data_IF_984090803140
#
_entry.id   IF_984090803140
#
_cell.length_a   1.000
_cell.length_b   1.000
_cell.length_c   1.000
_cell.angle_alpha   90.00
_cell.angle_beta   90.00
_cell.angle_gamma   90.00
#
_symmetry.space_group_name_H-M   'P 1'
#
loop_
_entity.id
_entity.type
_entity.pdbx_description
1 polymer ?
#
# COMPACT_ATOMS: atom_id res chain seq x y z
N UNK A 1 13.84 -10.13 17.41
CA UNK A 1 14.20 -8.87 16.65
C UNK A 1 14.60 -9.83 15.55
N UNK A 2 13.83 -9.45 14.32
CA UNK A 2 14.50 -10.08 13.12
C UNK A 2 15.73 -8.46 12.54
N UNK A 3 16.59 -9.04 12.39
CA UNK A 3 17.10 -7.40 11.81
C UNK A 3 16.24 -6.96 10.78
N UNK A 4 16.59 -5.69 10.17
CA UNK A 4 15.49 -5.00 9.24
C UNK A 4 16.14 -5.69 7.40
N UNK A 5 17.09 -6.41 7.55
CA UNK A 5 17.58 -7.08 6.70
C UNK A 5 17.14 -8.16 6.14
N UNK A 6 16.30 -8.95 7.08
CA UNK A 6 15.45 -9.97 6.42
C UNK A 6 14.23 -9.88 5.46
N UNK A 7 13.71 -8.08 6.26
CA UNK A 7 12.63 -8.15 5.94
C UNK A 7 12.10 -7.23 4.22
N UNK A 8 13.52 -7.67 3.59
CA UNK A 8 13.40 -6.81 2.22
C UNK A 8 14.17 -7.62 1.30
N UNK A 9 13.74 -9.28 0.90
CA UNK A 9 14.40 -10.07 -0.21
C UNK A 9 14.49 -9.12 -1.03
N UNK A 10 15.59 -8.87 -1.85
CA UNK A 10 15.58 -8.08 -3.28
C UNK A 10 16.20 -6.38 -3.04
N UNK A 11 16.51 -5.64 -1.55
CA UNK A 11 16.75 -4.91 -1.71
C UNK A 11 17.54 -3.79 -3.00
N UNK A 12 18.62 -4.85 -3.42
CA UNK A 12 19.25 -4.39 -4.18
C UNK A 12 18.87 -4.35 -5.83
N UNK A 13 17.52 -4.55 -6.15
CA UNK A 13 16.53 -4.57 -7.12
C UNK A 13 15.47 -3.41 -7.25
N UNK A 14 15.53 -3.11 -5.71
CA UNK A 14 14.00 -1.75 -5.52
C UNK A 14 14.28 -1.03 -4.57
N UNK A 15 13.76 -0.29 -4.93
CA UNK A 15 13.46 1.28 -3.76
C UNK A 15 12.34 1.52 -3.49
N UNK A 16 12.26 1.76 -2.18
CA UNK A 16 11.10 1.98 -1.36
C UNK A 16 11.15 3.61 -0.96
N UNK A 17 9.90 4.53 -1.61
CA UNK A 17 9.66 5.88 -1.29
C UNK A 17 8.59 5.72 -0.31
N UNK A 18 8.89 5.85 1.12
CA UNK A 18 8.17 5.58 2.28
C UNK A 18 7.32 6.99 3.21
N UNK A 19 6.18 6.52 3.33
CA UNK A 19 5.43 7.41 3.88
C UNK A 19 5.03 9.13 2.84
N UNK A 20 5.39 8.68 1.36
CA UNK A 20 4.78 10.33 0.51
C UNK A 20 3.15 10.53 1.02
N UNK A 21 2.49 10.03 1.18
CA UNK A 21 1.24 10.90 1.53
C UNK A 21 0.99 9.83 3.17
N UNK A 22 0.88 10.71 4.00
CA UNK A 22 0.57 10.36 5.52
C UNK A 22 -1.29 10.45 5.67
N UNK A 23 -1.76 10.21 6.62
CA UNK A 23 -2.73 9.76 7.33
C UNK A 23 -2.65 11.15 8.25
N UNK A 24 -4.42 11.70 7.81
CA UNK A 24 -4.34 13.15 9.36
C UNK A 24 -4.99 12.31 10.10
N UNK A 25 -5.64 11.05 10.32
CA UNK A 25 -5.91 10.59 11.16
C UNK A 25 -5.02 10.46 12.42
N UNK A 26 -5.42 10.23 13.72
CA UNK A 26 -4.37 10.31 14.79
C UNK A 26 -4.46 8.43 14.76
N UNK A 27 -3.32 7.80 15.12
CA UNK A 27 -3.30 6.10 15.36
C UNK A 27 -3.80 5.99 16.70
N UNK A 28 -5.07 5.16 16.80
CA UNK A 28 -5.63 4.45 18.21
C UNK A 28 -4.71 3.10 18.12
N UNK A 29 -4.12 2.80 19.19
CA UNK A 29 -3.45 2.29 19.59
C UNK A 29 -4.01 0.64 19.51
N UNK A 30 -5.07 0.17 19.85
CA UNK A 30 -6.04 -1.12 19.60
C UNK A 30 -6.33 -1.25 18.32
N UNK A 31 -7.05 -0.25 17.29
CA UNK A 31 -7.45 -0.52 16.64
C UNK A 31 -6.36 -1.36 15.53
N UNK A 32 -7.13 -1.80 14.36
CA UNK A 32 -6.37 -2.77 13.25
C UNK A 32 -5.77 -2.10 11.82
N UNK A 33 -4.82 -2.02 11.43
CA UNK A 33 -4.46 -1.08 10.34
C UNK A 33 -4.09 -2.21 9.51
N UNK A 34 -4.88 -1.86 8.41
CA UNK A 34 -5.44 -2.78 6.68
C UNK A 34 -3.68 -2.77 6.28
N UNK A 35 -3.18 -3.38 5.57
CA UNK A 35 -2.02 -3.65 4.79
C UNK A 35 -2.55 -4.16 3.52
N UNK A 36 -2.25 -2.70 2.68
CA UNK A 36 -2.38 -3.52 1.18
C UNK A 36 -1.10 -3.11 0.12
N UNK A 37 -1.14 -4.03 -0.56
CA UNK A 37 -0.21 -3.54 -1.80
C UNK A 37 -0.95 -3.45 -3.51
N UNK A 38 -0.46 -3.25 -4.13
CA UNK A 38 -0.82 -3.08 -5.78
C UNK A 38 0.52 -2.42 -6.82
N UNK A 39 -0.09 -3.12 -8.00
CA UNK A 39 0.75 -2.26 -9.27
C UNK A 39 0.06 -1.21 -9.39
N UNK A 40 0.49 0.11 -9.95
CA UNK A 40 0.39 1.14 -10.55
C UNK A 40 -0.55 0.79 -11.36
N UNK A 41 -0.83 -0.42 -12.20
CA UNK A 41 -1.90 -0.49 -13.31
C UNK A 41 -3.21 -0.80 -12.67
N UNK A 42 -3.28 -1.16 -11.35
CA UNK A 42 -4.46 -1.29 -10.97
C UNK A 42 -4.93 0.23 -9.79
N UNK A 43 -4.63 1.28 -10.59
CA UNK A 43 -5.06 2.29 -9.76
C UNK A 43 -6.11 3.25 -10.40
N UNK A 44 -7.67 2.54 -10.06
CA UNK A 44 -8.65 2.98 -10.53
C UNK A 44 -9.34 4.05 -9.36
N UNK A 45 -10.40 4.85 -9.84
CA UNK A 45 -11.45 5.19 -8.77
C UNK A 45 -11.94 3.61 -7.80
N UNK A 46 -11.99 2.93 -8.53
CA UNK A 46 -12.69 1.74 -7.59
C UNK A 46 -12.11 1.33 -6.66
N UNK A 47 -10.55 1.97 -6.15
CA UNK A 47 -9.91 1.43 -4.89
C UNK A 47 -10.86 2.32 -3.75
N UNK A 48 -11.21 3.50 -4.22
CA UNK A 48 -12.26 3.93 -2.93
C UNK A 48 -13.25 2.98 -2.42
N UNK A 49 -13.73 2.36 -2.93
CA UNK A 49 -14.85 1.36 -2.41
C UNK A 49 -14.01 0.64 -1.45
N UNK A 50 -12.92 0.18 -1.42
CA UNK A 50 -11.77 -0.67 -0.33
C UNK A 50 -11.45 0.54 0.67
N UNK A 51 -11.89 1.92 -0.10
CA UNK A 51 -11.40 2.87 1.29
C UNK A 51 -12.69 2.87 2.32
N UNK A 52 -13.55 3.25 1.91
CA UNK A 52 -14.69 3.37 2.42
C UNK A 52 -15.36 2.25 2.93
N UNK A 53 -15.05 0.98 2.79
CA UNK A 53 -15.20 -0.09 3.56
C UNK A 53 -14.08 -0.52 4.85
N UNK A 54 -13.37 0.31 5.19
CA UNK A 54 -12.03 0.30 6.44
C UNK A 54 -12.30 1.32 7.10
N UNK A 55 -13.02 1.40 8.37
CA UNK A 55 -13.04 2.72 9.36
C UNK A 55 -11.18 2.55 10.04
N UNK A 56 -10.42 1.75 9.84
CA UNK A 56 -8.93 1.87 10.50
C UNK A 56 -8.11 2.60 9.98
N UNK A 57 -7.02 2.51 9.99
CA UNK A 57 -5.38 3.27 9.50
C UNK A 57 -5.35 2.48 8.05
N UNK A 58 -5.37 2.87 6.86
CA UNK A 58 -4.65 1.83 5.73
C UNK A 58 -3.06 2.46 5.31
N UNK A 59 -2.50 1.38 5.12
CA UNK A 59 -1.31 0.98 4.73
C UNK A 59 -1.20 0.86 3.36
N UNK A 60 -0.76 1.62 2.33
CA UNK A 60 -0.65 1.40 0.60
C UNK A 60 0.25 1.08 0.37
N UNK A 61 1.40 -0.16 -0.03
CA UNK A 61 2.25 0.49 -1.38
C UNK A 61 1.73 0.20 -2.69
N UNK A 62 1.97 1.02 -3.20
CA UNK A 62 1.85 1.44 -4.77
C UNK A 62 3.41 0.75 -5.70
N UNK A 63 3.49 -0.29 -6.14
CA UNK A 63 4.67 -0.75 -7.13
C UNK A 63 4.54 -0.09 -8.56
N UNK A 64 5.27 0.61 -8.84
CA UNK A 64 5.08 1.58 -10.37
C UNK A 64 5.97 0.35 -11.07
N UNK A 65 5.91 0.59 -12.18
CA UNK A 65 6.17 -0.07 -13.47
C UNK A 65 7.78 0.51 -14.00
N UNK A 66 8.24 1.90 -13.51
CA UNK A 66 8.69 2.24 -13.59
C UNK A 66 8.27 4.12 -12.75
N UNK A 67 10.10 4.56 -12.95
CA UNK A 67 10.48 5.75 -11.84
C UNK A 67 9.19 7.15 -12.76
N UNK A 68 9.27 6.93 -13.73
CA UNK A 68 8.01 8.13 -14.02
C UNK A 68 6.99 8.41 -14.13
N UNK A 69 6.33 7.27 -13.26
CA UNK A 69 4.54 6.94 -12.99
C UNK A 69 5.02 7.55 -11.65
N UNK A 70 5.99 7.94 -10.59
CA UNK A 70 5.46 8.19 -9.68
C UNK A 70 4.59 9.36 -9.21
N UNK A 71 5.28 10.80 -10.23
CA UNK A 71 4.16 11.83 -9.92
C UNK A 71 2.95 11.63 -10.24
N UNK A 72 2.39 11.01 -11.26
CA UNK A 72 1.54 10.75 -12.06
C UNK A 72 0.27 9.90 -10.63
N UNK A 73 1.27 9.18 -10.17
CA UNK A 73 0.61 8.03 -8.93
C UNK A 73 0.29 8.73 -8.05
N UNK A 74 1.39 9.76 -7.56
CA UNK A 74 1.18 10.26 -6.39
C UNK A 74 -0.67 11.15 -6.32
N UNK A 75 -0.28 12.20 -7.65
CA UNK A 75 -1.10 12.91 -8.22
C UNK A 75 -2.59 12.15 -8.14
N UNK A 76 -2.52 10.84 -8.78
CA UNK A 76 -3.97 10.17 -8.75
C UNK A 76 -4.33 10.22 -7.35
N UNK A 77 -3.50 9.32 -6.05
CA UNK A 77 -3.90 8.82 -5.39
C UNK A 77 -4.38 10.47 -4.42
N UNK A 78 -3.30 11.44 -4.20
CA UNK A 78 -3.77 12.62 -3.42
C UNK A 78 -5.32 13.37 -3.80
N UNK A 79 -5.45 13.30 -5.31
CA UNK A 79 -6.83 13.80 -5.88
C UNK A 79 -7.67 12.74 -5.34
N UNK A 80 -7.51 11.43 -5.10
CA UNK A 80 -8.58 10.86 -5.01
C UNK A 80 -9.15 11.04 -3.44
N UNK A 81 -7.91 11.09 -2.72
CA UNK A 81 -8.19 11.19 -1.33
C UNK A 81 -8.85 11.98 -0.55
N UNK A 82 -8.47 13.21 -1.32
CA UNK A 82 -8.74 14.92 -1.39
C UNK A 82 -10.24 14.81 -1.80
N UNK A 83 -11.11 14.23 -3.02
CA UNK A 83 -12.06 14.22 -3.31
C UNK A 83 -13.40 13.43 -2.57
N UNK A 84 -12.91 12.53 -1.66
CA UNK A 84 -13.35 11.31 -0.87
C UNK A 84 -13.07 11.75 0.43
N UNK A 85 -12.45 12.78 0.81
CA UNK A 85 -12.27 13.04 2.32
C UNK A 85 -11.08 12.07 3.16
N UNK A 86 -10.61 11.39 2.64
CA UNK A 86 -9.73 10.19 3.42
C UNK A 86 -8.51 10.74 4.38
N UNK A 87 -8.90 10.02 5.27
CA UNK A 87 -8.18 10.51 6.84
C UNK A 87 -7.12 9.71 6.80
N UNK A 88 -7.29 8.91 6.68
CA UNK A 88 -6.71 6.74 7.31
C UNK A 88 -6.03 6.50 6.48
N UNK A 89 -5.68 7.00 4.82
CA UNK A 89 -5.02 6.46 4.19
C UNK A 89 -3.37 7.15 4.01
N UNK A 90 -2.48 5.93 3.85
CA UNK A 90 -0.95 5.87 3.86
C UNK A 90 -0.72 5.33 3.25
N UNK A 91 0.06 5.96 2.38
CA UNK A 91 0.83 5.64 0.64
C UNK A 91 2.23 5.33 0.93
N UNK A 92 3.11 4.49 0.54
CA UNK A 92 4.26 3.98 -0.21
C UNK A 92 4.40 4.05 -1.61
N UNK A 93 5.37 4.39 -1.88
CA UNK A 93 5.74 3.75 -3.71
C UNK A 93 6.82 2.80 -3.73
N UNK A 94 7.08 1.64 -4.71
CA UNK A 94 8.45 0.91 -4.84
C UNK A 94 8.49 1.05 -6.09
N UNK A 95 9.92 1.11 -6.79
CA UNK A 95 10.59 1.07 -8.08
C UNK A 95 11.73 0.21 -8.18
N UNK A 96 11.94 -0.27 -9.64
CA UNK A 96 12.78 -1.35 -9.35
C UNK A 96 13.76 -0.42 -10.36
N UNK A 97 15.09 -0.61 -9.51
CA UNK A 97 16.65 0.09 -9.89
C UNK A 97 16.98 -0.21 -11.29
N UNK A 98 16.82 0.35 -12.46
CA UNK A 98 17.59 -0.02 -13.51
C UNK A 98 18.42 0.65 -14.18
N UNK A 99 19.45 0.90 -13.19
CA UNK A 99 20.97 0.80 -13.28
C UNK A 99 21.65 0.78 -11.97
N UNK A 100 22.80 0.60 -11.77
CA UNK A 100 23.77 0.52 -10.70
C UNK A 100 24.60 1.91 -10.56
N UNK A 101 23.76 2.96 -11.74
CA UNK A 101 24.29 4.30 -11.36
C UNK A 101 23.35 5.35 -9.73
N UNK A 102 24.04 5.42 -9.27
CA UNK A 102 24.50 5.84 -7.86
C UNK A 102 22.67 6.71 -7.28
N UNK A 103 22.58 6.08 -6.45
CA UNK A 103 22.17 6.86 -5.12
C UNK A 103 21.64 7.83 -5.25
N UNK A 104 21.01 8.60 -6.30
CA UNK A 104 19.86 9.80 -6.59
C UNK A 104 19.18 9.84 -5.50
N UNK A 105 19.32 10.31 -4.53
CA UNK A 105 18.14 10.29 -3.27
C UNK A 105 16.74 11.15 -3.80
N UNK A 106 15.61 10.22 -3.36
CA UNK A 106 14.44 10.82 -4.38
C UNK A 106 13.98 11.66 -3.92
N UNK A 107 14.49 12.95 -2.51
CA UNK A 107 14.46 14.09 -2.12
C UNK A 107 15.04 15.07 -3.80
N UNK A 108 15.92 14.52 -4.57
CA UNK A 108 16.17 14.70 -5.66
C UNK A 108 15.30 14.95 -6.93
N UNK A 109 14.80 13.91 -6.88
CA UNK A 109 14.16 13.58 -7.91
C UNK A 109 12.36 14.00 -7.92
N UNK A 110 12.19 14.02 -6.69
CA UNK A 110 10.85 14.95 -5.97
C UNK A 110 10.47 16.34 -7.07
N UNK A 111 12.11 16.96 -6.71
CA UNK A 111 12.03 18.27 -7.00
C UNK A 111 12.13 18.25 -8.45
N UNK A 112 13.24 17.36 -8.88
CA UNK A 112 13.39 17.67 -10.53
C UNK A 112 11.96 17.17 -11.63
N UNK A 113 10.95 16.19 -10.86
CA UNK A 113 9.74 16.23 -11.20
C UNK A 113 8.35 16.92 -11.20
N UNK A 114 8.65 17.38 -9.91
CA UNK A 114 7.90 18.43 -9.59
C UNK A 114 7.95 19.81 -11.17
N UNK A 115 9.31 20.17 -10.97
CA UNK A 115 10.00 21.39 -12.22
C UNK A 115 9.19 20.72 -13.37
N UNK A 116 9.13 19.80 -13.76
CA UNK A 116 8.59 19.12 -15.24
C UNK A 116 7.34 18.63 -15.24
N UNK A 117 6.39 19.32 -15.70
CA UNK A 117 5.06 19.08 -16.18
C UNK A 117 5.16 17.96 -16.74
N UNK A 118 4.91 16.98 -16.11
CA UNK A 118 4.93 15.30 -16.49
C UNK A 118 3.11 15.07 -16.93
N UNK A 119 3.38 14.54 -18.30
CA UNK A 119 1.80 14.46 -19.02
C UNK A 119 1.27 12.94 -18.60
N UNK A 120 0.55 13.22 -17.40
CA UNK A 120 -0.67 12.09 -16.75
C UNK A 120 -1.19 11.51 -17.65
N UNK A 121 -1.78 12.16 -18.74
CA UNK A 121 -3.16 11.55 -19.74
C UNK A 121 -2.30 10.62 -20.31
N UNK A 122 -0.89 10.22 -20.83
CA UNK A 122 -0.63 9.02 -21.66
C UNK A 122 -0.66 7.69 -20.57
N UNK A 123 -1.19 7.11 -21.70
CA UNK A 123 -1.48 5.32 -21.53
C UNK A 123 -0.06 5.01 -20.62
N UNK A 124 0.06 4.02 -19.45
CA UNK A 124 0.68 3.46 -18.74
C UNK A 124 1.17 2.19 -19.58
N UNK A 125 2.42 2.37 -19.71
CA UNK A 125 3.16 1.28 -20.55
C UNK A 125 2.69 -0.34 -20.03
N UNK A 126 2.39 -1.32 -20.67
CA UNK A 126 1.58 -2.59 -20.18
C UNK A 126 3.04 -3.35 -19.91
N UNK A 127 2.97 -4.01 -18.90
CA UNK A 127 3.82 -4.95 -18.34
C UNK A 127 3.96 -6.00 -19.46
N UNK A 128 5.47 -6.66 -19.88
CA UNK A 128 5.91 -7.49 -20.21
C UNK A 128 5.34 -8.80 -18.94
N UNK A 129 5.35 -10.32 -19.40
CA UNK A 129 4.90 -11.03 -18.30
C UNK A 129 5.99 -11.36 -17.43
N UNK A 130 7.05 -10.65 -17.87
CA UNK A 130 8.56 -11.16 -17.03
C UNK A 130 8.50 -10.00 -15.88
N UNK A 131 7.99 -8.99 -16.37
CA UNK A 131 7.69 -7.72 -15.01
C UNK A 131 6.43 -8.41 -14.49
N UNK A 132 5.50 -9.11 -14.61
CA UNK A 132 4.13 -9.46 -13.85
C UNK A 132 4.59 -10.57 -13.25
N UNK A 133 5.74 -11.35 -13.63
CA UNK A 133 6.32 -12.26 -12.45
C UNK A 133 7.52 -11.60 -11.72
N UNK A 134 7.99 -10.99 -11.86
CA UNK A 134 8.97 -10.33 -11.13
C UNK A 134 8.74 -9.31 -10.14
N UNK A 135 6.73 -9.10 -9.72
CA UNK A 135 6.24 -7.97 -8.86
C UNK A 135 6.93 -8.57 -7.52
N UNK A 136 7.10 -7.60 -6.84
CA UNK A 136 7.45 -7.80 -5.26
C UNK A 136 6.86 -7.94 -4.40
N UNK A 137 6.18 -8.94 -4.40
CA UNK A 137 4.80 -9.04 -3.39
C UNK A 137 5.16 -8.83 -1.43
N UNK A 138 6.17 -9.56 -1.38
CA UNK A 138 6.75 -9.82 -0.37
C UNK A 138 7.55 -8.57 0.51
N UNK A 139 8.11 -7.47 -0.68
CA UNK A 139 8.45 -6.32 -0.72
C UNK A 139 7.53 -5.57 -0.42
N UNK A 140 6.07 -5.34 -1.12
CA UNK A 140 5.54 -4.29 -0.89
C UNK A 140 5.00 -4.43 0.21
N UNK A 141 4.56 -5.94 0.62
CA UNK A 141 3.96 -6.14 2.02
C UNK A 141 4.41 -5.32 3.17
N UNK A 142 6.24 -5.78 3.35
CA UNK A 142 7.00 -5.09 3.96
C UNK A 142 7.15 -4.16 4.62
N UNK A 143 7.40 -3.09 2.98
CA UNK A 143 7.22 -1.83 3.22
C UNK A 143 5.85 -1.15 4.03
N UNK A 144 4.70 -1.60 3.52
CA UNK A 144 3.64 -1.29 4.07
C UNK A 144 3.61 -1.42 5.47
N UNK A 145 3.81 -2.73 5.75
CA UNK A 145 3.92 -3.34 7.53
C UNK A 145 4.92 -2.32 8.36
N UNK A 146 6.09 -2.10 8.04
CA UNK A 146 6.70 -0.96 8.40
C UNK A 146 6.49 0.09 8.94
N UNK A 147 5.51 0.98 8.53
CA UNK A 147 4.52 2.05 8.68
C UNK A 147 3.66 1.67 10.14
N UNK A 148 3.19 0.51 9.42
CA UNK A 148 1.95 0.52 11.17
C UNK A 148 2.34 1.25 12.07
N UNK A 149 1.27 1.89 13.16
CA UNK A 149 0.97 2.04 14.19
C UNK A 149 0.04 1.60 15.44
N UNK A 150 -0.76 0.81 14.66
CA UNK A 150 -1.48 -0.18 15.85
C UNK A 150 -0.87 -1.51 16.17
N UNK A 151 -1.47 -1.47 17.27
CA UNK A 151 -1.30 -3.03 17.71
C UNK A 151 -1.43 -4.77 17.33
N UNK A 152 -2.18 -4.28 15.60
CA UNK A 152 -3.22 -5.40 14.96
C UNK A 152 -2.60 -5.09 13.58
N UNK A 153 -2.47 -5.93 12.85
CA UNK A 153 -2.48 -6.02 11.52
C UNK A 153 -3.23 -6.77 10.69
N UNK A 154 -4.10 -6.32 9.82
CA UNK A 154 -4.78 -7.07 8.34
C UNK A 154 -3.96 -7.36 7.31
N UNK A 155 -3.82 -8.51 6.64
CA UNK A 155 -3.39 -8.56 5.71
C UNK A 155 -4.47 -8.36 4.42
N UNK A 156 -4.26 -7.81 3.73
CA UNK A 156 -4.77 -7.90 2.58
C UNK A 156 -5.11 -7.82 0.94
N UNK A 157 -5.24 -8.37 -0.09
CA UNK A 157 -5.08 -7.69 -1.18
C UNK A 157 -6.46 -6.76 -1.31
N UNK A 158 -6.11 -5.91 -2.66
CA UNK A 158 -6.62 -4.37 -2.31
C UNK A 158 -8.26 -5.43 -3.52
N UNK A 159 -8.70 -6.45 -4.02
CA UNK A 159 -9.50 -6.61 -4.68
C UNK A 159 -10.35 -7.01 -3.51
N UNK A 160 -10.16 -7.53 -2.24
CA UNK A 160 -10.62 -8.10 -1.16
C UNK A 160 -11.74 -6.63 -0.47
N UNK A 161 -13.06 -6.85 -0.97
CA UNK A 161 -13.57 -5.50 -0.42
C UNK A 161 -14.07 -6.08 1.71
N UNK A 162 -14.42 -5.52 2.16
CA UNK A 162 -15.16 -6.04 3.33
C UNK A 162 -16.31 -5.35 3.76
N UNK A 163 -16.85 -5.83 4.35
CA UNK A 163 -18.08 -5.86 5.40
C UNK A 163 -18.01 -4.53 5.87
N UNK A 164 -19.12 -3.43 5.67
CA UNK A 164 -18.92 -2.27 6.73
C UNK A 164 -18.89 -2.82 8.00
N UNK A 165 -17.94 -2.16 9.02
CA UNK A 165 -17.81 -2.37 10.41
C UNK A 165 -17.10 -3.29 10.59
N UNK A 166 -16.48 -4.48 9.84
CA UNK A 166 -15.44 -5.43 10.02
C UNK A 166 -14.18 -5.33 10.64
N UNK A 167 -13.43 -4.19 10.22
CA UNK A 167 -12.66 -3.85 11.06
C UNK A 167 -12.93 -3.80 12.69
N UNK A 168 -13.92 -2.94 12.78
CA UNK A 168 -14.26 -3.17 14.82
C UNK A 168 -14.73 -4.48 15.06
N UNK A 169 -15.45 -4.84 14.27
CA UNK A 169 -15.67 -6.63 14.76
C UNK A 169 -14.50 -7.24 15.05
N UNK A 170 -13.44 -7.24 14.10
CA UNK A 170 -11.75 -7.90 13.99
C UNK A 170 -11.05 -7.27 15.24
N UNK A 171 -11.40 -5.70 15.84
CA UNK A 171 -10.80 -5.92 16.93
C UNK A 171 -11.17 -6.16 18.19
N UNK A 172 -12.29 -6.49 17.88
CA UNK A 172 -12.99 -6.76 19.05
C UNK A 172 -12.29 -8.11 19.21
N UNK A 173 -12.27 -8.94 18.27
CA UNK A 173 -11.78 -10.62 18.15
C UNK A 173 -10.24 -11.00 18.94
N UNK A 174 -9.47 -10.22 18.03
CA UNK A 174 -8.03 -9.07 18.23
C UNK A 174 -7.72 -9.43 19.69
N UNK A 175 -8.59 -8.36 20.19
CA UNK A 175 -8.43 -8.09 21.62
C UNK A 175 -8.28 -8.98 22.97
N UNK A 176 -9.38 -9.78 22.17
CA UNK A 176 -9.60 -11.09 23.18
C UNK A 176 -8.68 -12.30 23.05
N UNK A 177 -8.27 -12.81 21.57
CA UNK A 177 -7.44 -14.12 21.38
C UNK A 177 -6.21 -13.46 21.33
N UNK A 178 -5.52 -12.63 20.90
CA UNK A 178 -4.18 -12.05 20.30
C UNK A 178 -3.50 -11.50 21.74
N UNK A 179 -2.96 -12.07 22.72
CA UNK A 179 -2.21 -12.15 23.88
C UNK A 179 -0.85 -11.55 23.34
N UNK A 180 0.13 -10.78 23.65
CA UNK A 180 1.71 -10.92 24.18
C UNK A 180 1.88 -12.16 24.32
N UNK A 181 3.02 -12.21 23.78
CA UNK A 181 3.93 -13.66 23.83
C UNK A 181 3.40 -14.63 23.41
N UNK A 182 2.18 -14.49 22.63
CA UNK A 182 1.69 -16.04 21.77
C UNK A 182 1.98 -15.56 20.47
N UNK A 183 1.99 -16.93 19.88
CA UNK A 183 2.19 -17.48 18.34
C UNK A 183 0.93 -17.71 17.74
N UNK A 184 0.14 -16.72 17.94
CA UNK A 184 -1.37 -16.94 17.49
C UNK A 184 -1.55 -15.80 15.80
N UNK A 185 -2.02 -15.97 14.94
CA UNK A 185 -2.54 -15.24 13.95
C UNK A 185 -4.22 -15.98 14.13
N UNK A 186 -4.59 -14.42 13.63
CA UNK A 186 -6.84 -15.13 13.09
C UNK A 186 -6.63 -15.24 11.52
N UNK A 187 -7.73 -15.98 11.48
CA UNK A 187 -7.74 -15.91 9.84
C UNK A 187 -9.31 -15.75 9.67
N UNK A 188 -9.39 -15.06 8.50
CA UNK A 188 -11.03 -14.85 8.28
C UNK A 188 -11.29 -15.36 6.31
N UNK A 189 -12.50 -15.76 6.48
CA UNK A 189 -13.22 -16.34 5.00
C UNK A 189 -13.30 -15.44 4.14
N UNK A 190 -12.65 -15.56 2.98
CA UNK A 190 -13.08 -14.96 1.69
C UNK A 190 -14.23 -15.82 1.09
N UNK A 191 -15.56 -15.02 0.58
CA UNK A 191 -16.37 -15.04 -0.26
C UNK A 191 -16.42 -14.75 -1.49
N UNK A 192 -16.71 -15.24 -2.60
CA UNK A 192 -16.91 -14.64 -4.06
C UNK A 192 -18.46 -14.25 -3.97
N UNK A 193 -19.06 -13.09 -4.32
CA UNK A 193 -20.31 -12.64 -4.58
C UNK A 193 -20.54 -12.82 -5.95
N UNK A 194 -21.52 -13.65 -6.52
CA UNK A 194 -21.83 -13.86 -7.82
C UNK A 194 -23.28 -12.69 -8.02
N UNK A 195 -23.40 -11.86 -8.72
CA UNK A 195 -24.60 -11.11 -9.10
C UNK A 195 -25.52 -11.82 -9.78
N UNK A 196 -26.36 -12.00 -9.26
CA UNK A 196 -27.65 -13.24 -10.47
C UNK A 196 -28.23 -12.00 -11.72
N UNK A 197 -27.43 -12.60 -12.28
CA UNK A 197 -27.70 -12.09 -13.76
C UNK A 197 -29.47 -12.03 -13.95
#
# INVERSE_FOLDING_TARGET
QLSGYHLLPDRHRWCASENVIRPNQQAEKNRITLVLHMSADYLSEDIAEQFHNWSGLISLSIVLNDRTQFVCAERFMRSLIARHSFNNVQVHFLYQVRTLATTVEIQSIQLVIRVLKTDCSKPARRRSLTEVADYPMNMARNVARKSVRTKFVLLSDVDLLFSKGFEKRMEQAAARELREGQKKVLVFRIFEVYKKS
#
